data_IF_072563994987
#
_entry.id   IF_072563994987
#
_cell.length_a   1.000
_cell.length_b   1.000
_cell.length_c   1.000
_cell.angle_alpha   90.00
_cell.angle_beta   90.00
_cell.angle_gamma   90.00
#
_symmetry.space_group_name_H-M   'P 1'
#
loop_
_entity.id
_entity.type
_entity.pdbx_description
1 polymer ?
#
# COMPACT_ATOMS: atom_id res chain seq x y z
N UNK A 1 7.05 21.23 22.33
CA UNK A 1 6.48 20.57 21.29
C UNK A 1 7.98 21.06 20.08
N UNK A 2 8.85 21.23 20.11
CA UNK A 2 9.91 21.40 19.06
C UNK A 2 9.80 21.47 17.68
N UNK A 3 10.00 22.24 17.28
CA UNK A 3 9.41 21.92 15.60
C UNK A 3 10.16 20.63 14.96
N UNK A 4 11.27 20.63 15.75
CA UNK A 4 12.57 18.76 15.05
C UNK A 4 11.29 17.93 15.87
N UNK A 5 10.53 17.86 16.17
CA UNK A 5 10.06 16.59 16.93
C UNK A 5 9.07 16.57 15.87
N UNK A 6 8.12 17.43 15.50
CA UNK A 6 7.52 17.56 14.22
C UNK A 6 7.77 17.09 12.92
N UNK A 7 9.05 17.66 12.38
CA UNK A 7 9.64 16.97 11.52
C UNK A 7 10.35 15.79 11.26
N UNK A 8 10.65 15.00 12.56
CA UNK A 8 10.82 13.52 12.14
C UNK A 8 9.50 12.59 12.45
N UNK A 9 8.60 13.25 13.27
CA UNK A 9 7.67 11.99 13.17
C UNK A 9 6.47 12.29 11.59
N UNK A 10 6.59 13.37 10.98
CA UNK A 10 6.37 13.18 9.59
C UNK A 10 7.23 12.49 8.68
N UNK A 11 8.63 12.07 9.24
CA UNK A 11 9.41 11.90 8.42
C UNK A 11 9.33 10.36 8.66
N UNK A 12 8.73 9.74 9.86
CA UNK A 12 8.31 8.03 9.82
C UNK A 12 7.42 7.99 9.34
N UNK A 13 6.79 9.02 9.54
CA UNK A 13 5.07 8.53 8.78
C UNK A 13 5.24 8.45 6.97
N UNK A 14 6.27 9.21 6.29
CA UNK A 14 6.04 9.22 4.91
C UNK A 14 6.70 7.80 4.92
N UNK A 15 7.95 7.53 5.78
CA UNK A 15 8.43 6.29 5.71
C UNK A 15 8.30 5.07 6.12
N UNK A 16 6.57 4.54 6.99
CA UNK A 16 6.13 3.66 7.32
C UNK A 16 5.33 3.63 6.38
N UNK A 17 4.47 4.55 5.38
CA UNK A 17 3.17 4.67 4.15
C UNK A 17 4.24 4.49 3.12
N UNK A 18 5.59 4.45 3.07
CA UNK A 18 6.71 4.16 1.44
C UNK A 18 6.35 2.78 1.74
N UNK A 19 7.17 2.28 2.59
CA UNK A 19 6.41 0.77 3.20
C UNK A 19 5.84 -0.32 3.01
N UNK A 20 4.25 0.39 3.51
CA UNK A 20 3.14 -0.36 3.62
C UNK A 20 3.04 -0.12 2.31
N UNK A 21 3.05 0.94 0.94
CA UNK A 21 2.81 1.04 -0.42
C UNK A 21 3.65 -0.06 -1.33
N UNK A 22 5.01 0.17 -0.87
CA UNK A 22 5.88 -0.33 -1.41
C UNK A 22 5.63 -2.23 -1.91
N UNK A 23 5.26 -2.95 -1.59
CA UNK A 23 4.54 -4.41 -1.97
C UNK A 23 3.28 -4.36 -2.28
N UNK A 24 2.24 -3.39 -2.16
CA UNK A 24 1.36 -3.15 -3.00
C UNK A 24 1.28 -2.87 -4.57
N UNK A 25 2.51 -1.84 -4.81
CA UNK A 25 2.87 -1.04 -5.76
C UNK A 25 3.27 -2.27 -6.58
N UNK A 26 4.01 -3.15 -6.28
CA UNK A 26 4.91 -4.23 -6.47
C UNK A 26 4.02 -5.69 -6.98
N UNK A 27 2.72 -5.46 -6.45
CA UNK A 27 1.98 -6.23 -6.70
C UNK A 27 0.97 -6.31 -8.10
N UNK A 28 0.68 -4.66 -7.99
CA UNK A 28 -0.28 -4.25 -8.84
C UNK A 28 0.67 -4.33 -10.33
N UNK A 29 1.88 -3.31 -10.01
CA UNK A 29 2.88 -3.70 -11.30
C UNK A 29 2.66 -5.10 -12.18
N UNK A 30 3.46 -6.13 -10.84
CA UNK A 30 3.12 -7.79 -11.45
C UNK A 30 2.19 -8.35 -12.49
N UNK A 31 1.13 -7.68 -11.33
CA UNK A 31 -0.59 -8.36 -12.12
C UNK A 31 -1.03 -7.33 -13.35
N UNK A 32 -1.07 -5.86 -13.53
CA UNK A 32 -1.00 -5.48 -14.50
C UNK A 32 -0.08 -5.91 -15.90
N UNK A 33 1.25 -5.95 -15.25
CA UNK A 33 2.03 -6.44 -16.72
C UNK A 33 1.45 -7.61 -17.33
N UNK A 34 1.04 -9.02 -15.88
CA UNK A 34 0.76 -10.14 -16.99
C UNK A 34 -0.81 -10.14 -17.85
N UNK A 35 -1.79 -8.78 -16.89
CA UNK A 35 -2.90 -8.74 -17.54
C UNK A 35 -2.62 -7.74 -19.12
N UNK A 36 -1.79 -7.48 -19.11
CA UNK A 36 -1.32 -6.04 -20.20
C UNK A 36 -0.86 -7.28 -21.26
N UNK A 37 -0.08 -8.48 -21.09
CA UNK A 37 0.77 -8.88 -21.90
C UNK A 37 -0.69 -10.02 -22.21
N UNK A 38 -0.86 -10.74 -21.67
CA UNK A 38 -2.79 -11.48 -21.87
C UNK A 38 -3.46 -10.61 -22.99
N UNK A 39 -3.94 -9.69 -22.61
CA UNK A 39 -4.49 -8.93 -23.26
C UNK A 39 -3.80 -8.45 -25.01
N UNK A 40 -2.49 -8.19 -25.11
CA UNK A 40 -1.98 -8.10 -26.16
C UNK A 40 -1.88 -9.26 -27.03
N UNK A 41 -1.04 -10.45 -26.34
CA UNK A 41 -1.00 -11.91 -27.16
C UNK A 41 -3.25 -12.44 -27.69
N UNK A 42 -3.59 -12.34 -26.99
CA UNK A 42 -4.93 -12.56 -27.30
C UNK A 42 -5.89 -11.62 -28.19
N UNK A 43 -5.29 -10.68 -28.43
CA UNK A 43 -6.03 -9.13 -29.12
C UNK A 43 -7.55 -8.73 -29.34
N UNK A 44 -7.52 -9.11 -28.27
CA UNK A 44 -8.80 -8.72 -27.34
C UNK A 44 -9.07 -7.31 -27.11
N UNK A 45 -9.07 -6.70 -28.17
CA UNK A 45 -9.08 -4.71 -28.04
C UNK A 45 -10.29 -4.48 -27.09
N UNK A 46 -11.51 -5.33 -26.36
CA UNK A 46 -12.53 -4.89 -25.87
C UNK A 46 -12.44 -4.35 -24.77
N UNK A 47 -13.15 -3.41 -24.46
CA UNK A 47 -12.61 -2.55 -23.05
C UNK A 47 -13.16 -3.14 -21.88
N UNK A 48 -14.56 -4.09 -22.37
CA UNK A 48 -15.23 -4.23 -21.07
C UNK A 48 -14.31 -5.75 -20.52
N UNK A 49 -14.18 -6.68 -21.69
CA UNK A 49 -13.14 -7.66 -21.00
C UNK A 49 -11.76 -7.48 -20.64
N UNK A 50 -11.10 -6.08 -20.75
CA UNK A 50 -10.00 -6.05 -19.91
C UNK A 50 -10.10 -5.35 -18.40
N UNK A 51 -10.84 -5.02 -18.46
CA UNK A 51 -11.68 -3.77 -16.93
C UNK A 51 -11.69 -5.03 -16.13
N UNK A 52 -12.35 -6.38 -16.39
CA UNK A 52 -12.93 -7.27 -15.49
C UNK A 52 -11.60 -8.00 -14.44
N UNK A 53 -10.29 -8.43 -16.09
CA UNK A 53 -9.69 -9.24 -14.83
C UNK A 53 -8.59 -8.66 -13.95
N UNK A 54 -8.47 -6.67 -14.43
CA UNK A 54 -7.63 -6.18 -13.95
C UNK A 54 -8.59 -5.80 -12.20
N UNK A 55 -9.48 -5.32 -12.67
CA UNK A 55 -10.29 -5.24 -11.06
C UNK A 55 -10.30 -6.44 -10.10
N UNK A 56 -10.45 -7.22 -10.78
CA UNK A 56 -9.99 -8.94 -10.00
C UNK A 56 -8.98 -9.22 -9.57
N UNK A 57 -7.59 -8.71 -9.90
CA UNK A 57 -6.26 -9.13 -9.69
C UNK A 57 -6.16 -8.09 -9.03
N UNK A 58 -6.21 -6.70 -8.87
CA UNK A 58 -6.58 -5.74 -8.12
C UNK A 58 -7.29 -5.86 -6.40
N UNK A 59 -8.66 -6.72 -6.52
CA UNK A 59 -9.39 -6.88 -5.34
C UNK A 59 -8.47 -8.22 -4.89
N UNK A 60 -8.21 -8.77 -5.53
CA UNK A 60 -7.13 -10.27 -5.11
C UNK A 60 -5.74 -9.56 -4.13
N UNK A 61 -5.24 -8.96 -5.39
CA UNK A 61 -3.71 -8.28 -4.48
C UNK A 61 -3.96 -7.34 -3.02
N UNK A 62 -5.60 -6.68 -3.23
CA UNK A 62 -5.98 -6.09 -2.11
C UNK A 62 -6.11 -7.04 -0.84
N UNK A 63 -6.75 -8.07 -1.04
CA UNK A 63 -7.57 -9.00 0.05
C UNK A 63 -6.16 -9.66 0.55
N UNK A 64 -5.10 -9.72 -0.09
CA UNK A 64 -4.16 -10.71 0.19
C UNK A 64 -3.11 -9.57 1.63
N UNK A 65 -2.90 -8.29 0.89
CA UNK A 65 -1.85 -7.10 1.57
C UNK A 65 -2.59 -6.55 2.63
N UNK A 66 -3.84 -6.82 3.04
CA UNK A 66 -5.20 -6.10 3.62
C UNK A 66 -4.69 -6.59 4.96
N UNK A 67 -4.53 -7.69 5.48
CA UNK A 67 -4.03 -8.29 6.70
C UNK A 67 -2.82 -7.37 7.08
N UNK A 68 -1.89 -7.64 6.36
CA UNK A 68 -0.58 -7.01 6.79
C UNK A 68 -0.50 -5.46 6.89
N UNK A 69 -1.35 -4.49 5.59
CA UNK A 69 -1.10 -3.38 5.54
C UNK A 69 -1.51 -2.64 7.21
N UNK A 70 -2.27 -3.35 7.46
CA UNK A 70 -3.38 -2.72 8.72
C UNK A 70 -2.39 -3.43 10.10
N UNK A 71 -1.60 -4.43 10.27
CA UNK A 71 -0.45 -4.89 11.01
C UNK A 71 0.25 -3.35 11.14
N UNK A 72 0.98 -3.15 9.92
CA UNK A 72 2.09 -1.86 9.64
C UNK A 72 1.34 -0.58 10.42
N UNK A 73 0.29 -0.30 10.12
CA UNK A 73 -0.67 0.88 10.32
C UNK A 73 -1.07 0.69 11.76
N UNK A 74 -1.29 -0.13 12.39
CA UNK A 74 -1.36 -0.17 13.61
C UNK A 74 -0.09 0.10 15.21
N UNK A 75 1.17 -1.13 14.31
CA UNK A 75 2.15 -0.49 14.74
C UNK A 75 2.90 0.36 14.87
N UNK A 76 2.70 1.90 13.64
CA UNK A 76 3.05 3.25 13.84
C UNK A 76 2.01 3.90 14.69
N UNK A 77 0.69 3.46 14.93
CA UNK A 77 0.04 4.37 15.56
C UNK A 77 0.29 3.93 17.09
N UNK A 78 0.50 2.30 17.48
CA UNK A 78 1.00 2.15 18.84
C UNK A 78 2.17 2.93 18.93
N UNK A 79 3.22 2.91 18.31
CA UNK A 79 4.77 3.72 18.68
C UNK A 79 4.10 5.23 18.59
N UNK A 80 3.78 6.10 18.43
CA UNK A 80 3.12 7.31 18.37
C UNK A 80 2.20 7.10 19.70
N UNK A 81 1.40 6.79 19.50
CA UNK A 81 0.81 7.10 21.11
C UNK A 81 1.05 5.98 22.01
N UNK A 82 2.11 4.92 22.58
CA UNK A 82 3.46 5.11 23.43
C UNK A 82 4.46 6.42 23.59
N UNK A 83 4.93 6.78 22.78
CA UNK A 83 5.83 8.22 22.44
C UNK A 83 4.85 8.78 22.98
N UNK A 84 3.50 9.19 22.96
CA UNK A 84 2.60 10.54 23.43
C UNK A 84 2.65 10.25 25.21
N UNK A 85 2.54 8.94 25.65
CA UNK A 85 2.64 8.71 27.26
C UNK A 85 4.19 9.20 27.80
N UNK A 86 5.41 9.05 26.95
CA UNK A 86 6.61 9.39 27.35
C UNK A 86 6.59 11.24 27.47
N UNK A 87 5.67 11.80 26.29
CA UNK A 87 5.87 13.04 26.18
C UNK A 87 5.03 13.98 27.03
N UNK A 88 4.04 13.10 27.63
CA UNK A 88 2.79 13.63 28.66
C UNK A 88 3.69 13.47 30.56
N UNK A 89 4.60 12.79 30.61
CA UNK A 89 5.52 12.81 31.63
C UNK A 89 6.35 13.74 31.58
#
# INVERSE_FOLDING_TARGET
MTPDAAAHMVGQMFLAAFWISAPLLAIGFVAGILISLVQIVTSIQDTAFNTIPRLVAFLGGCLVLMPWMVHKSMAYTIGILGELNRYAR
#
